data_IF_889483284373
#
_entry.id   IF_889483284373
#
_cell.length_a   1.000
_cell.length_b   1.000
_cell.length_c   1.000
_cell.angle_alpha   90.00
_cell.angle_beta   90.00
_cell.angle_gamma   90.00
#
_symmetry.space_group_name_H-M   'P 1'
#
loop_
_entity.id
_entity.type
_entity.pdbx_description
1 polymer ?
#
# COMPACT_ATOMS: atom_id res chain seq x y z
N UNK A 1 -7.89 5.05 6.08
CA UNK A 1 -7.28 6.19 6.37
C UNK A 1 -8.76 6.60 5.26
N UNK A 2 -9.22 6.13 3.87
CA UNK A 2 -10.29 6.96 3.18
C UNK A 2 -11.58 7.80 4.11
N UNK A 3 -12.25 6.80 5.27
CA UNK A 3 -13.16 7.51 5.37
C UNK A 3 -12.61 8.45 6.36
N UNK A 4 -11.75 8.53 6.56
CA UNK A 4 -10.95 9.88 7.42
C UNK A 4 -11.04 11.19 6.43
N UNK A 5 -10.76 10.59 5.60
CA UNK A 5 -11.02 12.06 4.41
C UNK A 5 -11.79 12.63 4.47
N UNK A 6 -12.68 10.97 3.98
CA UNK A 6 -14.30 11.57 3.59
C UNK A 6 -14.97 12.73 4.73
N UNK A 7 -14.95 12.29 6.07
CA UNK A 7 -15.09 13.25 7.32
C UNK A 7 -14.39 14.05 7.44
N UNK A 8 -12.78 14.34 7.16
CA UNK A 8 -12.38 15.77 7.05
C UNK A 8 -12.93 16.71 5.97
N UNK A 9 -13.15 15.66 4.68
CA UNK A 9 -13.84 16.89 3.51
C UNK A 9 -15.53 17.10 3.88
N UNK A 10 -15.86 16.54 4.78
CA UNK A 10 -17.47 17.06 4.98
C UNK A 10 -18.19 15.68 4.02
N UNK A 11 -17.77 15.10 3.34
CA UNK A 11 -18.60 14.19 2.80
C UNK A 11 -19.24 13.43 3.34
N UNK A 12 -18.76 13.16 4.32
CA UNK A 12 -19.80 12.12 5.78
C UNK A 12 -19.24 12.79 7.01
N UNK A 13 -20.74 13.20 7.84
CA UNK A 13 -19.99 13.64 9.03
C UNK A 13 -19.43 12.88 10.06
N UNK A 14 -18.12 13.47 11.04
CA UNK A 14 -17.61 12.82 11.55
C UNK A 14 -18.12 11.61 12.78
N UNK A 15 -18.91 11.62 12.77
CA UNK A 15 -19.55 10.93 13.95
C UNK A 15 -20.10 9.18 13.40
N UNK A 16 -20.94 9.74 11.97
CA UNK A 16 -21.08 8.56 10.87
C UNK A 16 -19.95 7.90 10.48
N UNK A 17 -18.73 8.34 10.20
CA UNK A 17 -17.73 8.51 10.17
C UNK A 17 -17.10 7.34 10.89
N UNK A 18 -17.48 7.61 12.21
CA UNK A 18 -16.52 7.16 13.54
C UNK A 18 -17.49 5.87 13.56
N UNK A 19 -18.60 5.77 13.47
CA UNK A 19 -19.51 4.76 13.63
C UNK A 19 -18.97 3.76 12.66
N UNK A 20 -18.88 4.33 11.34
CA UNK A 20 -18.54 3.15 10.45
C UNK A 20 -16.93 2.09 10.53
N UNK A 21 -16.25 3.50 11.03
CA UNK A 21 -15.09 2.82 11.29
C UNK A 21 -14.91 1.23 12.90
N UNK A 22 -15.73 2.10 13.93
CA UNK A 22 -15.79 1.30 14.40
C UNK A 22 -16.98 0.21 14.42
N UNK A 23 -17.65 -0.12 13.63
CA UNK A 23 -18.04 -1.37 13.17
C UNK A 23 -17.54 -2.26 12.29
N UNK A 24 -16.48 -2.02 10.97
CA UNK A 24 -15.38 -2.20 10.89
C UNK A 24 -14.72 -3.00 11.48
N UNK A 25 -14.06 -2.47 12.80
CA UNK A 25 -13.22 -2.99 13.80
C UNK A 25 -13.45 -3.90 14.87
N UNK A 26 -15.00 -4.05 15.08
CA UNK A 26 -15.79 -5.01 15.71
C UNK A 26 -15.92 -6.11 14.93
N UNK A 27 -15.73 -5.71 13.63
CA UNK A 27 -15.98 -7.10 12.92
C UNK A 27 -14.78 -7.29 12.73
N UNK A 28 -13.67 -7.28 12.53
CA UNK A 28 -12.48 -7.37 12.22
C UNK A 28 -11.60 -8.21 13.69
N UNK A 29 -11.70 -7.44 14.78
CA UNK A 29 -11.89 -8.03 15.94
C UNK A 29 -12.54 -9.47 16.69
N UNK A 30 -14.08 -9.32 16.21
CA UNK A 30 -14.66 -10.45 17.20
C UNK A 30 -15.07 -11.28 16.28
N UNK A 31 -15.22 -11.31 14.47
CA UNK A 31 -15.93 -12.69 13.93
C UNK A 31 -14.55 -12.83 12.52
N UNK A 32 -13.35 -11.82 12.10
CA UNK A 32 -12.27 -12.28 11.57
C UNK A 32 -11.49 -13.64 12.32
N UNK A 33 -11.17 -14.19 11.24
CA UNK A 33 -10.16 -15.36 11.43
C UNK A 33 -9.17 -14.69 11.70
N UNK A 34 -8.08 -14.98 12.75
CA UNK A 34 -6.50 -14.42 12.86
C UNK A 34 -6.15 -16.05 13.24
N UNK A 35 -4.29 -15.54 12.40
CA UNK A 35 -3.30 -16.29 12.95
C UNK A 35 -2.20 -16.15 13.23
N UNK A 36 -1.79 -16.08 14.66
CA UNK A 36 -0.64 -15.27 15.02
C UNK A 36 -0.89 -14.01 14.88
N UNK A 37 -2.34 -13.50 15.14
CA UNK A 37 -2.73 -12.07 15.18
C UNK A 37 -2.55 -11.37 13.61
N UNK A 38 -2.54 -12.29 12.76
CA UNK A 38 -2.18 -11.75 11.15
C UNK A 38 -4.07 -12.06 10.73
N UNK A 39 -4.32 -11.20 10.21
CA UNK A 39 -5.45 -11.64 9.05
C UNK A 39 -5.39 -12.38 8.02
N UNK A 40 -6.15 -13.00 6.84
CA UNK A 40 -5.99 -13.63 5.83
C UNK A 40 -6.13 -13.10 4.63
N UNK A 41 -5.36 -13.22 3.63
CA UNK A 41 -5.36 -12.14 2.58
C UNK A 41 -6.85 -11.80 2.54
N UNK A 42 -7.91 -12.43 2.01
CA UNK A 42 -9.18 -12.32 2.18
C UNK A 42 -10.10 -13.05 3.39
N UNK A 43 -11.03 -11.69 3.02
CA UNK A 43 -12.18 -12.40 4.63
C UNK A 43 -13.72 -12.53 3.55
N UNK A 44 -14.36 -13.12 4.03
CA UNK A 44 -15.77 -13.30 3.91
C UNK A 44 -16.31 -12.26 4.82
N UNK A 45 -16.91 -11.15 4.06
CA UNK A 45 -17.30 -10.07 4.63
C UNK A 45 -18.80 -10.15 5.71
N UNK A 46 -19.23 -11.30 5.67
CA UNK A 46 -20.09 -11.46 6.63
C UNK A 46 -20.03 -12.46 7.66
N UNK A 47 -19.27 -13.51 7.18
CA UNK A 47 -19.06 -14.25 8.34
C UNK A 47 -17.50 -14.18 9.18
N UNK A 48 -16.84 -13.44 8.37
CA UNK A 48 -15.06 -13.38 8.95
C UNK A 48 -14.53 -14.58 8.49
N UNK A 49 -14.95 -15.45 7.65
CA UNK A 49 -14.35 -16.60 7.48
C UNK A 49 -12.95 -16.59 6.70
N UNK A 50 -11.72 -17.10 6.65
CA UNK A 50 -10.71 -17.05 5.67
C UNK A 50 -11.59 -17.19 4.26
N UNK A 51 -11.45 -16.64 3.12
CA UNK A 51 -11.67 -17.07 1.94
C UNK A 51 -10.24 -17.17 1.39
N UNK A 52 -9.74 -19.06 1.54
CA UNK A 52 -8.52 -18.50 0.85
C UNK A 52 -7.82 -18.50 -0.68
N UNK A 53 -6.99 -17.90 -0.63
CA UNK A 53 -5.93 -17.16 -1.72
C UNK A 53 -5.46 -18.13 -2.74
N UNK A 54 -4.95 -19.37 -2.49
CA UNK A 54 -4.40 -20.78 -2.89
C UNK A 54 -4.77 -21.42 -1.49
N UNK A 55 -4.72 -23.00 -2.43
CA UNK A 55 -4.03 -24.01 -1.50
C UNK A 55 -3.74 -24.02 -0.62
N UNK A 56 -2.71 -23.17 -0.25
CA UNK A 56 -1.73 -23.21 0.44
C UNK A 56 -2.00 -21.55 1.69
N UNK A 57 -2.12 -20.22 1.16
CA UNK A 57 -2.56 -19.40 1.15
C UNK A 57 -4.12 -19.37 1.83
N UNK A 58 -4.40 -19.99 2.88
CA UNK A 58 -5.80 -20.27 3.78
C UNK A 58 -5.23 -19.87 5.54
N UNK A 59 -4.43 -19.05 5.20
CA UNK A 59 -4.39 -18.62 6.75
C UNK A 59 -3.51 -17.32 7.08
N UNK A 60 -2.95 -16.76 7.75
CA UNK A 60 -2.45 -15.76 8.13
C UNK A 60 -1.65 -15.12 7.15
N UNK A 61 -1.82 -13.74 6.46
CA UNK A 61 -1.11 -12.81 5.49
C UNK A 61 -0.59 -11.45 6.31
N UNK A 62 0.84 -11.84 6.41
CA UNK A 62 1.43 -10.38 7.08
C UNK A 62 1.63 -9.33 6.25
N UNK A 63 1.67 -9.39 5.16
CA UNK A 63 1.59 -7.99 4.12
C UNK A 63 0.29 -7.56 4.55
N UNK A 64 -0.55 -8.26 4.12
CA UNK A 64 -2.37 -7.60 4.01
C UNK A 64 -2.42 -6.79 5.51
N UNK A 65 -2.01 -7.65 6.28
CA UNK A 65 -2.19 -7.29 7.96
C UNK A 65 -1.38 -5.86 8.71
N UNK A 66 0.24 -5.93 7.39
CA UNK A 66 0.55 -4.72 7.33
C UNK A 66 -0.42 -3.18 7.10
N UNK A 67 -1.11 -3.46 6.17
CA UNK A 67 -1.42 -2.26 5.57
C UNK A 67 -3.04 -1.92 6.22
N UNK A 68 -3.17 -3.05 6.91
CA UNK A 68 -4.92 -2.83 7.96
C UNK A 68 -4.19 -2.26 8.71
N UNK A 69 -3.00 -2.79 9.83
CA UNK A 69 -2.26 -1.84 10.69
C UNK A 69 -2.47 -0.29 10.29
N UNK A 70 -1.78 -0.54 9.29
CA UNK A 70 -1.19 1.22 8.90
C UNK A 70 -2.42 2.01 8.94
N UNK A 71 -3.61 1.60 8.77
CA UNK A 71 -4.87 2.30 8.18
C UNK A 71 -5.64 2.56 9.77
N UNK A 72 -5.37 1.45 10.55
CA UNK A 72 -5.78 1.38 12.22
C UNK A 72 -5.09 2.12 13.11
N UNK A 73 -4.06 2.38 13.01
CA UNK A 73 -3.04 3.35 13.91
C UNK A 73 -3.00 4.53 13.33
N UNK A 74 -3.76 5.20 11.67
CA UNK A 74 -4.20 6.32 11.21
C UNK A 74 -5.39 6.50 11.65
N UNK A 75 -6.33 5.69 11.60
CA UNK A 75 -7.64 6.12 12.69
C UNK A 75 -7.51 6.64 14.23
N UNK A 76 -6.56 5.82 14.86
CA UNK A 76 -6.11 6.04 15.81
C UNK A 76 -5.74 7.35 16.12
N UNK A 77 -5.33 8.29 15.72
CA UNK A 77 -4.88 9.51 15.65
C UNK A 77 -5.85 10.30 15.07
N UNK A 78 -6.90 9.84 14.39
CA UNK A 78 -7.80 10.48 13.71
C UNK A 78 -8.97 10.71 14.80
N UNK A 79 -9.37 9.86 15.31
CA UNK A 79 -10.68 10.11 16.26
C UNK A 79 -10.07 10.03 17.91
N UNK A 80 -9.73 11.54 18.24
CA UNK A 80 -9.01 11.34 19.07
C UNK A 80 -10.11 12.34 20.61
N UNK A 81 -11.21 12.10 20.07
CA UNK A 81 -12.16 13.01 20.90
C UNK A 81 -12.31 11.90 22.25
N UNK A 82 -11.95 12.63 23.30
CA UNK A 82 -11.82 11.91 24.59
C UNK A 82 -13.57 11.73 25.07
N UNK A 83 -13.70 12.22 24.89
CA UNK A 83 -15.38 12.88 25.60
C UNK A 83 -16.53 11.71 24.35
N UNK A 84 -15.79 11.71 23.30
CA UNK A 84 -17.10 10.54 22.71
C UNK A 84 -16.63 9.06 22.55
N UNK A 85 -17.62 8.11 23.76
CA UNK A 85 -17.50 7.00 23.95
C UNK A 85 -16.62 6.00 22.45
N UNK A 86 -17.64 6.40 21.33
CA UNK A 86 -17.37 5.55 19.84
C UNK A 86 -16.00 6.22 19.53
N UNK A 87 -15.57 6.89 19.86
CA UNK A 87 -13.84 7.10 19.33
C UNK A 87 -13.00 6.74 20.12
N UNK A 88 -13.39 7.01 21.64
CA UNK A 88 -12.31 6.29 22.69
C UNK A 88 -12.36 4.29 22.62
N UNK A 89 -13.38 4.08 22.07
CA UNK A 89 -13.38 1.97 21.54
C UNK A 89 -12.88 1.95 20.42
N UNK A 90 -12.92 2.98 19.11
CA UNK A 90 -11.87 2.79 17.98
C UNK A 90 -10.44 2.82 18.95
N UNK A 91 -10.16 3.82 19.37
CA UNK A 91 -8.67 3.82 19.68
C UNK A 91 -8.42 2.51 20.56
N UNK A 92 -9.09 2.00 21.75
CA UNK A 92 -8.90 0.91 22.32
C UNK A 92 -8.75 -0.24 21.13
N UNK A 93 -9.78 -0.72 20.14
CA UNK A 93 -9.80 -1.97 19.59
C UNK A 93 -8.09 -1.35 18.80
N UNK A 94 -8.01 -0.46 18.19
CA UNK A 94 -6.81 -0.44 16.90
C UNK A 94 -5.67 -0.78 17.64
N UNK A 95 -5.30 -0.36 18.89
CA UNK A 95 -4.18 -0.29 19.60
C UNK A 95 -4.50 -1.77 20.52
N UNK A 96 -5.70 -2.58 20.81
CA UNK A 96 -5.23 -3.68 20.91
C UNK A 96 -5.39 -4.85 19.85
N UNK A 97 -5.86 -4.80 18.35
CA UNK A 97 -5.31 -5.55 17.93
C UNK A 97 -3.84 -5.36 17.07
N UNK A 98 -3.38 -4.28 17.11
CA UNK A 98 -1.71 -3.65 16.58
C UNK A 98 -1.52 -4.37 17.85
N UNK A 99 -1.61 -4.37 18.98
CA UNK A 99 -0.77 -5.41 20.15
C UNK A 99 -0.56 -7.07 19.78
N UNK A 100 -1.88 -7.76 19.36
CA UNK A 100 -2.25 -8.78 19.20
C UNK A 100 -1.52 -9.74 17.90
N UNK A 101 -0.93 -9.23 17.40
CA UNK A 101 0.13 -9.34 15.82
C UNK A 101 1.69 -9.96 16.61
N UNK A 102 1.54 -11.06 16.49
CA UNK A 102 2.69 -11.61 16.84
C UNK A 102 3.95 -11.51 15.30
N UNK A 103 4.18 -10.41 15.31
CA UNK A 103 5.24 -10.45 14.21
C UNK A 103 6.57 -11.14 14.15
N UNK A 104 7.13 -11.26 15.34
CA UNK A 104 8.37 -12.22 15.77
C UNK A 104 7.72 -13.60 15.29
N UNK A 105 6.72 -14.07 15.43
CA UNK A 105 6.15 -15.14 14.66
C UNK A 105 6.46 -15.60 13.42
N UNK A 106 6.17 -14.63 12.73
CA UNK A 106 6.42 -14.12 11.08
C UNK A 106 7.79 -14.70 10.25
N UNK A 107 9.04 -14.52 11.50
CA UNK A 107 10.47 -15.37 11.40
C UNK A 107 10.48 -16.37 11.34
N UNK A 108 9.53 -17.64 10.99
CA UNK A 108 9.93 -18.61 11.33
C UNK A 108 10.39 -19.48 12.35
N UNK A 109 11.68 -18.69 12.78
CA UNK A 109 13.05 -19.06 13.73
C UNK A 109 13.22 -17.71 14.13
N UNK A 110 13.70 -17.55 15.67
CA UNK A 110 14.09 -16.74 16.13
C UNK A 110 15.55 -16.11 15.41
N UNK A 111 16.31 -16.98 14.95
CA UNK A 111 17.60 -16.44 14.30
C UNK A 111 17.42 -15.75 13.27
N UNK A 112 15.95 -16.06 12.49
CA UNK A 112 15.80 -15.89 10.93
C UNK A 112 16.07 -14.22 11.17
N UNK A 113 16.70 -13.29 9.65
CA UNK A 113 16.81 -12.10 9.41
C UNK A 113 15.01 -11.58 8.79
N UNK A 114 14.64 -12.21 8.05
CA UNK A 114 13.47 -12.31 7.05
C UNK A 114 12.24 -12.05 8.01
N UNK A 115 11.00 -11.50 7.57
CA UNK A 115 9.70 -12.14 7.51
C UNK A 115 9.38 -12.80 6.63
N UNK A 116 8.25 -13.69 6.74
CA UNK A 116 7.66 -14.61 5.60
C UNK A 116 6.13 -14.35 5.49
N UNK A 117 5.72 -14.34 4.61
CA UNK A 117 4.39 -13.48 4.21
C UNK A 117 3.70 -14.52 4.59
N UNK A 118 3.30 -15.49 4.38
CA UNK A 118 2.45 -16.38 4.49
C UNK A 118 2.50 -17.70 5.68
N UNK A 119 1.30 -17.94 6.69
CA UNK A 119 1.26 -18.77 7.53
C UNK A 119 -0.26 -19.49 7.39
N UNK A 120 0.01 -20.72 7.01
CA UNK A 120 -1.58 -21.82 6.64
C UNK A 120 -1.62 -22.85 7.93
N UNK A 121 -2.86 -22.21 8.47
CA UNK A 121 -2.95 -23.72 9.93
C UNK A 121 -3.01 -25.06 9.33
N UNK A 122 -3.30 -25.11 8.26
CA UNK A 122 -3.07 -26.47 7.06
C UNK A 122 -2.08 -26.77 6.69
N UNK A 123 -0.68 -26.27 6.54
CA UNK A 123 0.31 -26.27 5.78
C UNK A 123 1.45 -25.81 6.24
N UNK A 124 1.70 -25.15 7.41
CA UNK A 124 2.50 -24.23 8.19
C UNK A 124 3.04 -23.26 6.87
N UNK A 125 4.53 -23.50 6.65
CA UNK A 125 5.02 -22.34 6.12
C UNK A 125 5.81 -23.13 5.01
N UNK A 126 4.32 -23.86 3.77
CA UNK A 126 4.66 -24.65 2.82
C UNK A 126 4.54 -23.51 1.94
N UNK A 127 4.16 -22.65 1.73
CA UNK A 127 4.72 -20.79 0.50
C UNK A 127 5.85 -20.72 0.66
N UNK A 128 6.41 -20.40 1.92
CA UNK A 128 7.98 -20.29 2.02
C UNK A 128 8.40 -18.91 1.95
N UNK A 129 7.31 -17.75 1.63
CA UNK A 129 7.74 -16.93 0.40
C UNK A 129 8.61 -15.76 1.62
N UNK A 130 9.90 -16.04 1.49
CA UNK A 130 10.60 -14.59 2.73
C UNK A 130 10.54 -12.93 1.58
N UNK A 131 9.68 -12.23 2.88
CA UNK A 131 9.66 -11.05 2.31
C UNK A 131 11.42 -10.12 2.51
N UNK A 132 11.70 -9.92 1.02
CA UNK A 132 12.96 -9.27 0.65
C UNK A 132 13.07 -8.68 -0.56
N UNK A 133 13.52 -7.56 -0.99
CA UNK A 133 13.53 -6.84 -1.55
C UNK A 133 12.65 -5.72 -1.80
N UNK A 134 13.11 -4.68 -2.54
CA UNK A 134 12.05 -3.07 -2.28
C UNK A 134 10.86 -3.99 -3.70
N UNK A 135 9.96 -3.67 -2.59
CA UNK A 135 8.62 -3.68 -3.31
C UNK A 135 7.64 -3.16 -2.30
N UNK A 136 6.45 -3.59 -2.01
CA UNK A 136 5.38 -3.14 -0.88
C UNK A 136 5.44 -3.28 -0.01
N UNK A 137 6.38 -3.94 0.42
CA UNK A 137 6.38 -4.57 1.76
C UNK A 137 7.33 -3.89 3.05
N UNK A 138 7.48 -2.71 1.90
CA UNK A 138 8.75 -2.01 3.30
C UNK A 138 7.83 -1.85 4.96
N UNK A 139 6.53 -1.48 4.89
CA UNK A 139 5.71 -0.87 5.95
C UNK A 139 5.55 -2.19 7.24
N UNK A 140 5.73 -3.45 6.56
CA UNK A 140 5.21 -4.85 7.32
C UNK A 140 6.78 -4.68 8.02
N UNK A 141 8.15 -4.52 7.61
CA UNK A 141 9.05 -4.69 8.61
C UNK A 141 9.06 -3.44 9.23
N UNK A 142 8.59 -1.99 8.97
CA UNK A 142 8.66 -0.89 10.21
C UNK A 142 7.58 -1.03 11.06
N UNK A 143 6.41 -1.57 10.81
CA UNK A 143 5.53 -2.05 11.74
C UNK A 143 5.82 -3.38 12.65
N UNK A 144 6.83 -4.30 12.22
CA UNK A 144 7.11 -5.41 12.90
C UNK A 144 8.65 -4.84 14.04
N UNK A 145 8.99 -3.77 13.65
CA UNK A 145 9.85 -3.50 14.70
C UNK A 145 9.60 -2.28 15.44
N UNK A 146 8.50 -1.49 14.92
CA UNK A 146 7.38 -0.70 16.47
C UNK A 146 6.61 -1.31 17.06
N UNK A 147 6.32 -2.60 16.93
CA UNK A 147 5.45 -3.11 17.65
C UNK A 147 6.26 -3.15 19.11
N UNK A 148 5.16 -2.80 19.89
CA UNK A 148 5.11 -2.81 21.43
C UNK A 148 5.46 -4.00 21.96
N UNK A 149 4.78 -5.15 21.74
CA UNK A 149 4.58 -6.46 22.45
C UNK A 149 5.25 -7.76 21.78
N UNK A 150 5.51 -7.74 19.93
CA UNK A 150 6.01 -9.04 19.87
C UNK A 150 7.02 -8.05 18.61
N UNK A 151 7.81 -7.54 19.13
CA UNK A 151 8.86 -6.47 17.80
C UNK A 151 9.91 -7.59 17.33
N UNK A 152 10.86 -7.60 16.22
CA UNK A 152 11.68 -7.78 15.46
C UNK A 152 12.48 -6.87 15.72
N UNK A 153 14.34 -7.50 15.77
CA UNK A 153 15.00 -7.01 15.93
C UNK A 153 15.49 -5.85 14.51
N UNK A 154 15.45 -4.52 14.83
CA UNK A 154 16.11 -3.60 13.91
C UNK A 154 16.95 -3.89 13.18
N UNK A 155 18.15 -4.94 12.96
CA UNK A 155 18.65 -5.26 11.98
C UNK A 155 18.22 -6.09 10.78
N UNK A 156 16.66 -6.53 11.39
CA UNK A 156 15.80 -7.22 9.94
C UNK A 156 15.74 -6.41 9.08
N UNK A 157 15.75 -5.24 9.21
CA UNK A 157 15.53 -4.06 8.23
C UNK A 157 16.58 -3.95 6.99
N UNK A 158 17.67 -3.85 7.59
CA UNK A 158 18.88 -4.40 6.87
C UNK A 158 19.13 -4.91 5.79
N UNK A 159 19.11 -6.99 7.06
CA UNK A 159 19.75 -7.98 6.39
C UNK A 159 18.39 -9.05 6.46
N UNK A 160 17.27 -8.77 6.30
CA UNK A 160 16.26 -9.43 6.39
C UNK A 160 16.01 -8.90 4.63
N UNK A 161 14.84 -7.62 5.04
CA UNK A 161 14.54 -7.01 3.61
C UNK A 161 15.38 -6.09 2.49
N UNK A 162 16.64 -5.53 3.08
CA UNK A 162 17.14 -4.96 2.33
C UNK A 162 18.45 -5.61 1.48
N UNK A 163 19.03 -7.03 2.27
CA UNK A 163 19.61 -7.94 2.19
C UNK A 163 19.89 -8.08 0.47
N UNK A 164 18.61 -8.51 -0.42
CA UNK A 164 18.54 -8.78 -1.66
C UNK A 164 19.58 -8.09 -2.68
N UNK A 165 20.24 -8.83 -3.57
CA UNK A 165 20.62 -8.33 -4.64
C UNK A 165 19.59 -7.47 -5.82
N UNK A 166 18.40 -7.89 -5.35
CA UNK A 166 17.74 -6.85 -6.21
C UNK A 166 17.04 -5.55 -5.54
N UNK A 167 17.44 -4.90 -4.51
CA UNK A 167 16.96 -3.94 -3.34
C UNK A 167 17.66 -3.12 -4.07
N UNK A 168 19.15 -2.90 -4.01
CA UNK A 168 19.99 -1.42 -4.57
C UNK A 168 19.80 -1.64 -6.25
N UNK A 169 19.80 -0.64 -6.75
CA UNK A 169 19.77 -0.51 -8.50
C UNK A 169 21.02 0.45 -8.76
N UNK A 170 20.66 1.76 -8.50
CA UNK A 170 21.43 2.33 -9.00
C UNK A 170 21.60 3.14 -10.66
N UNK A 171 20.81 2.44 -11.38
CA UNK A 171 20.84 2.63 -12.92
C UNK A 171 19.89 3.73 -13.08
N UNK A 172 20.23 4.62 -14.24
CA UNK A 172 19.33 5.88 -14.88
C UNK A 172 18.51 5.31 -15.91
N UNK A 173 17.54 5.18 -16.01
CA UNK A 173 16.38 4.72 -17.10
C UNK A 173 15.66 6.03 -17.03
N UNK A 174 15.81 6.75 -18.84
CA UNK A 174 14.86 7.50 -19.14
C UNK A 174 15.20 9.09 -19.08
N UNK A 175 16.75 9.26 -18.25
CA UNK A 175 17.08 10.04 -17.58
C UNK A 175 16.97 10.73 -16.28
N UNK A 176 16.02 9.46 -15.51
CA UNK A 176 15.79 9.61 -13.75
C UNK A 176 16.88 8.49 -13.25
N UNK A 177 17.59 8.80 -12.19
CA UNK A 177 18.14 8.05 -11.44
C UNK A 177 16.88 6.79 -10.96
N UNK A 178 17.28 5.79 -10.61
CA UNK A 178 16.97 4.63 -9.73
C UNK A 178 17.77 3.88 -8.60
N UNK A 179 17.56 4.70 -6.91
CA UNK A 179 18.41 4.15 -6.26
C UNK A 179 18.00 2.55 -5.90
N UNK A 180 16.52 2.42 -5.22
CA UNK A 180 16.49 1.05 -5.25
C UNK A 180 15.47 0.33 -5.48
N UNK A 181 15.09 -0.47 -6.00
CA UNK A 181 14.03 -1.39 -6.49
C UNK A 181 14.46 -2.31 -7.88
N UNK A 182 13.42 -3.01 -8.38
CA UNK A 182 13.44 -3.85 -10.00
C UNK A 182 14.18 -3.02 -10.68
N UNK A 183 14.30 -3.82 -11.79
CA UNK A 183 14.68 -2.69 -13.23
C UNK A 183 13.12 -2.20 -13.66
N UNK A 184 13.66 -0.76 -13.49
CA UNK A 184 12.77 0.42 -14.42
C UNK A 184 11.55 0.47 -12.88
N UNK A 185 11.61 -0.30 -12.16
CA UNK A 185 10.79 0.17 -10.67
C UNK A 185 9.81 -0.63 -10.35
N UNK A 186 9.69 -1.75 -11.16
CA UNK A 186 8.64 -2.55 -11.61
C UNK A 186 7.05 -2.00 -11.22
N UNK A 187 6.06 -2.56 -10.59
CA UNK A 187 5.00 -2.35 -10.67
C UNK A 187 4.55 -0.63 -9.85
N UNK A 188 4.20 -0.01 -10.01
CA UNK A 188 3.70 1.44 -9.43
C UNK A 188 3.25 0.96 -7.48
N UNK A 189 2.35 -0.28 -7.80
CA UNK A 189 2.15 -0.15 -6.22
C UNK A 189 3.39 -0.30 -5.26
N UNK A 190 4.69 -0.81 -5.73
CA UNK A 190 5.62 -1.16 -4.92
C UNK A 190 6.03 0.32 -4.10
N UNK A 191 5.64 1.39 -4.37
CA UNK A 191 5.88 2.83 -4.47
C UNK A 191 4.89 3.52 -3.83
N UNK A 192 3.63 3.02 -3.70
CA UNK A 192 2.52 3.53 -2.87
C UNK A 192 1.87 2.86 -1.95
N UNK A 193 1.98 1.70 -1.73
CA UNK A 193 0.74 0.87 -0.58
C UNK A 193 2.12 1.22 0.93
N UNK A 194 3.43 1.51 1.15
CA UNK A 194 4.00 1.23 2.10
C UNK A 194 4.03 3.07 2.59
N UNK A 195 3.40 3.69 1.39
CA UNK A 195 3.34 5.30 1.71
C UNK A 195 2.26 6.26 2.19
N UNK A 196 0.76 4.97 2.17
CA UNK A 196 -0.16 5.79 2.25
C UNK A 196 -0.61 6.18 3.60
N UNK A 197 0.26 5.47 4.78
CA UNK A 197 0.17 6.49 6.17
C UNK A 197 1.67 7.31 6.17
N UNK A 198 2.90 6.13 6.05
CA UNK A 198 4.29 6.68 6.15
C UNK A 198 4.83 7.86 4.84
N UNK A 199 5.23 8.61 5.73
CA UNK A 199 5.60 10.07 5.30
C UNK A 199 7.27 9.07 4.47
N UNK A 200 7.27 9.27 3.22
CA UNK A 200 8.78 9.44 2.81
C UNK A 200 9.22 10.60 2.78
N UNK A 201 8.93 11.95 3.00
CA UNK A 201 9.85 13.37 2.83
C UNK A 201 10.32 13.18 3.52
N UNK A 202 11.46 13.73 3.49
CA UNK A 202 12.72 14.19 4.03
C UNK A 202 13.06 13.01 4.86
N UNK A 203 13.27 11.74 4.28
CA UNK A 203 13.55 10.51 5.07
C UNK A 203 14.30 9.62 4.60
N UNK A 204 15.96 9.37 4.69
CA UNK A 204 16.66 9.14 3.98
C UNK A 204 17.03 7.84 4.91
N UNK A 205 17.19 6.82 4.86
CA UNK A 205 18.22 5.32 5.21
C UNK A 205 19.71 5.44 4.33
N UNK A 206 20.14 4.09 4.54
CA UNK A 206 21.48 3.86 4.20
C UNK A 206 21.52 3.89 2.42
N UNK A 207 20.44 3.86 1.86
CA UNK A 207 20.19 3.60 0.46
C UNK A 207 19.38 4.87 -0.67
N UNK A 208 18.72 5.47 -0.14
CA UNK A 208 18.23 6.69 -0.72
C UNK A 208 17.45 7.45 0.26
N UNK A 209 17.11 8.71 -0.65
CA UNK A 209 15.78 9.45 0.24
C UNK A 209 14.76 8.59 -0.56
N UNK A 210 13.25 7.85 0.16
CA UNK A 210 12.74 7.32 -0.47
C UNK A 210 11.50 7.99 -1.32
N UNK A 211 11.08 9.55 -1.13
CA UNK A 211 10.12 10.55 -1.98
C UNK A 211 11.04 10.42 -2.96
N UNK A 212 12.20 10.84 -3.14
CA UNK A 212 13.33 10.72 -4.25
C UNK A 212 12.80 9.27 -5.49
N UNK A 213 13.65 8.67 -5.09
CA UNK A 213 13.25 7.53 -5.54
C UNK A 213 11.76 7.07 -5.85
N UNK A 214 10.50 7.07 -5.20
CA UNK A 214 9.18 7.24 -5.62
C UNK A 214 8.96 8.13 -6.42
N UNK A 215 9.23 9.36 -6.79
CA UNK A 215 8.67 10.32 -7.73
C UNK A 215 9.44 9.84 -9.07
N UNK A 216 11.20 9.52 -8.93
CA UNK A 216 11.69 9.18 -9.84
C UNK A 216 11.02 7.73 -10.60
N UNK A 217 10.45 6.84 -9.96
CA UNK A 217 9.94 5.41 -10.64
C UNK A 217 8.72 6.07 -10.69
N UNK A 218 8.14 6.99 -10.64
CA UNK A 218 6.56 7.08 -11.19
C UNK A 218 7.33 7.73 -12.98
N UNK A 219 8.25 8.59 -12.94
CA UNK A 219 8.66 9.15 -13.99
C UNK A 219 9.23 8.61 -14.81
N UNK A 220 9.54 7.75 -14.59
CA UNK A 220 10.24 6.17 -15.25
C UNK A 220 8.80 5.42 -16.05
N UNK A 221 8.02 5.15 -15.11
CA UNK A 221 7.03 4.42 -15.67
C UNK A 221 6.23 5.52 -16.69
N UNK A 222 5.97 6.71 -16.43
CA UNK A 222 5.78 7.95 -17.38
C UNK A 222 6.54 7.66 -18.82
N UNK A 223 7.67 7.88 -18.72
CA UNK A 223 8.47 8.03 -19.49
C UNK A 223 8.65 6.77 -20.22
N UNK A 224 8.33 5.41 -20.10
CA UNK A 224 8.20 4.03 -20.38
C UNK A 224 7.05 4.18 -21.77
N UNK A 225 5.98 4.74 -21.07
CA UNK A 225 4.62 5.02 -21.75
C UNK A 225 4.28 6.01 -22.89
N UNK A 226 5.45 6.74 -22.77
CA UNK A 226 5.79 7.63 -23.94
C UNK A 226 6.34 7.64 -25.49
N UNK A 227 7.76 6.85 -24.45
CA UNK A 227 8.37 5.74 -25.72
C UNK A 227 7.71 4.43 -26.42
N UNK A 228 6.80 3.88 -25.28
CA UNK A 228 5.92 3.06 -25.89
C UNK A 228 6.60 1.91 -27.11
N UNK A 229 7.77 1.27 -26.33
CA UNK A 229 8.45 0.24 -27.14
C UNK A 229 7.83 -0.92 -27.48
N UNK A 230 6.85 -1.61 -27.14
CA UNK A 230 5.58 -2.09 -27.43
C UNK A 230 4.70 -2.01 -28.15
N UNK A 231 4.22 -0.21 -28.80
CA UNK A 231 3.38 0.19 -29.89
C UNK A 231 1.87 -0.27 -29.17
N UNK A 232 1.77 -0.13 -27.83
CA UNK A 232 0.42 -0.12 -27.36
C UNK A 232 -0.45 1.14 -27.98
N UNK A 233 -1.76 0.90 -28.25
CA UNK A 233 -2.45 2.00 -28.69
C UNK A 233 -2.85 2.84 -27.12
N UNK A 234 -3.07 4.39 -27.32
CA UNK A 234 -3.35 5.16 -26.60
C UNK A 234 -2.09 5.78 -25.81
N UNK A 235 -0.94 4.56 -25.42
CA UNK A 235 -0.32 5.00 -24.75
C UNK A 235 0.46 6.56 -25.09
N UNK A 236 0.93 7.57 -23.99
CA UNK A 236 1.12 8.52 -24.05
C UNK A 236 1.88 9.52 -22.69
N UNK A 237 2.09 10.95 -22.96
CA UNK A 237 2.37 11.27 -21.73
C UNK A 237 1.12 11.83 -20.53
N UNK A 238 0.05 11.14 -21.38
CA UNK A 238 -1.15 11.88 -20.38
C UNK A 238 -1.86 10.11 -20.18
N UNK A 239 -0.93 8.90 -20.59
CA UNK A 239 -2.09 8.07 -21.11
C UNK A 239 -0.70 7.09 -20.19
N UNK A 240 -0.32 6.76 -18.82
CA UNK A 240 0.37 6.14 -18.26
C UNK A 240 0.30 5.55 -16.82
N UNK A 241 0.35 4.46 -16.35
CA UNK A 241 0.28 4.16 -15.26
C UNK A 241 0.24 2.56 -15.08
N UNK A 242 1.29 1.83 -15.07
CA UNK A 242 1.35 0.37 -15.02
C UNK A 242 1.35 -0.19 -13.31
N UNK A 243 0.58 -1.16 -13.06
CA UNK A 243 0.30 -1.72 -11.88
C UNK A 243 -0.41 -2.51 -11.79
N UNK A 244 -0.28 -3.25 -10.22
CA UNK A 244 -1.45 -4.50 -10.38
C UNK A 244 -2.72 -3.53 -11.00
N UNK A 245 -3.46 -4.71 -11.13
CA UNK A 245 -5.22 -4.74 -11.57
C UNK A 245 -5.96 -5.56 -12.28
N UNK A 246 -6.88 -5.39 -12.63
CA UNK A 246 -7.51 -6.14 -13.70
C UNK A 246 -7.06 -5.90 -15.02
N UNK A 247 -7.18 -6.44 -16.43
CA UNK A 247 -7.07 -6.23 -17.39
C UNK A 247 -7.88 -7.49 -18.47
N UNK A 248 -7.77 -7.30 -19.84
CA UNK A 248 -8.67 -7.94 -20.40
C UNK A 248 -8.94 -9.77 -20.64
N UNK A 249 -7.66 -10.43 -19.47
CA UNK A 249 -7.41 -11.87 -19.29
C UNK A 249 -7.25 -12.37 -17.97
N UNK A 250 -7.31 -11.18 -16.85
CA UNK A 250 -7.99 -11.17 -15.27
C UNK A 250 -7.96 -10.33 -14.65
N UNK A 251 -6.88 -10.85 -13.47
CA UNK A 251 -5.77 -9.90 -12.44
C UNK A 251 -4.22 -9.84 -12.22
N UNK A 252 -3.48 -8.97 -12.52
CA UNK A 252 -2.15 -9.08 -12.70
C UNK A 252 -1.44 -7.84 -12.42
N UNK A 253 -0.26 -7.61 -11.94
CA UNK A 253 0.81 -7.17 -11.62
C UNK A 253 1.49 -6.59 -13.08
N UNK A 254 1.47 -5.75 -13.91
CA UNK A 254 1.99 -4.79 -14.72
C UNK A 254 3.16 -3.95 -14.81
N UNK A 255 4.32 -3.90 -15.31
CA UNK A 255 5.40 -3.17 -14.89
C UNK A 255 6.10 -3.03 -16.30
N UNK A 256 6.96 -1.57 -16.44
CA UNK A 256 7.65 -1.46 -17.91
C UNK A 256 8.52 -2.85 -18.55
N UNK A 257 8.85 -3.93 -17.39
CA UNK A 257 9.22 -5.17 -17.70
C UNK A 257 8.35 -6.17 -17.80
N UNK A 258 6.73 -5.72 -17.60
CA UNK A 258 6.21 -7.09 -17.90
C UNK A 258 4.94 -6.13 -18.35
N UNK A 259 4.36 -5.68 -19.18
CA UNK A 259 3.01 -5.03 -19.88
C UNK A 259 2.81 -5.96 -20.63
N UNK A 260 1.45 -5.51 -20.62
CA UNK A 260 0.31 -5.86 -21.57
C UNK A 260 -0.71 -4.83 -21.99
N UNK A 261 0.14 -3.52 -22.05
CA UNK A 261 -1.37 -2.81 -23.03
C UNK A 261 -2.53 -2.26 -21.82
N UNK A 262 -2.31 -2.43 -20.40
CA UNK A 262 -3.15 -2.36 -19.56
C UNK A 262 -2.69 -0.79 -18.81
N UNK A 263 -3.65 0.13 -18.82
CA UNK A 263 -2.98 0.81 -17.71
C UNK A 263 -4.43 1.09 -16.65
N UNK A 264 -3.84 1.24 -15.11
CA UNK A 264 -4.93 2.14 -14.03
C UNK A 264 -4.66 3.15 -13.85
N UNK A 265 -5.58 3.80 -13.97
CA UNK A 265 -5.69 5.33 -13.57
C UNK A 265 -4.96 5.58 -11.61
N UNK A 266 -4.77 4.18 -10.77
CA UNK A 266 -4.87 4.33 -9.58
C UNK A 266 -3.13 4.41 -9.81
N UNK A 267 -2.30 4.02 -10.44
CA UNK A 267 -1.23 3.62 -10.81
C UNK A 267 -0.27 5.71 -10.95
N UNK A 268 -1.47 6.22 -11.65
CA UNK A 268 -0.86 7.48 -12.26
C UNK A 268 -1.28 8.32 -11.15
N UNK A 269 -2.65 8.31 -11.01
CA UNK A 269 -3.29 9.37 -9.88
C UNK A 269 -2.93 9.38 -8.27
N UNK A 270 -2.32 8.05 -7.83
CA UNK A 270 -1.64 8.32 -6.36
C UNK A 270 -0.51 8.52 -6.51
N UNK A 271 0.37 8.36 -7.47
CA UNK A 271 1.57 9.58 -7.97
C UNK A 271 1.42 11.01 -7.42
N UNK A 272 0.11 11.53 -7.36
CA UNK A 272 0.15 12.90 -6.85
C UNK A 272 0.84 13.88 -6.07
N UNK A 273 1.42 12.74 -4.72
CA UNK A 273 2.44 13.70 -4.51
C UNK A 273 4.21 13.54 -4.62
N UNK A 274 4.25 12.80 -5.60
CA UNK A 274 5.49 12.90 -6.01
C UNK A 274 5.62 13.79 -7.48
N UNK A 275 4.42 13.52 -8.20
CA UNK A 275 4.72 14.04 -9.81
C UNK A 275 3.02 14.83 -10.18
N UNK A 276 2.95 16.06 -8.94
CA UNK A 276 1.27 16.34 -8.92
C UNK A 276 1.38 16.68 -10.67
N UNK A 277 2.41 17.64 -11.21
CA UNK A 277 1.60 18.19 -12.44
C UNK A 277 0.82 16.97 -13.63
N UNK A 278 1.88 16.11 -13.98
CA UNK A 278 2.00 14.84 -15.03
C UNK A 278 0.52 14.29 -13.76
N UNK A 279 0.76 14.14 -12.85
CA UNK A 279 -0.99 12.95 -11.77
C UNK A 279 -2.17 14.00 -12.72
N UNK A 280 -2.26 15.36 -12.14
CA UNK A 280 -3.23 16.32 -12.79
C UNK A 280 -3.64 16.18 -14.10
N UNK A 281 -2.51 16.30 -14.63
CA UNK A 281 -3.08 16.65 -16.44
C UNK A 281 -3.57 14.75 -16.56
N UNK A 282 -2.98 13.82 -16.34
CA UNK A 282 -3.49 12.30 -16.43
C UNK A 282 -5.10 12.32 -16.09
N UNK A 283 -5.22 12.84 -14.99
CA UNK A 283 -6.60 12.43 -14.46
C UNK A 283 -7.56 13.27 -15.29
N UNK A 284 -7.23 14.87 -15.42
CA UNK A 284 -8.22 15.78 -16.42
C UNK A 284 -8.38 15.18 -18.05
N UNK A 285 -7.18 14.07 -18.65
CA UNK A 285 -7.15 13.61 -19.29
C UNK A 285 -8.06 12.41 -19.63
N UNK A 286 -7.82 11.53 -18.59
CA UNK A 286 -8.62 10.54 -18.46
C UNK A 286 -10.35 10.77 -18.08
N UNK A 287 -10.71 11.32 -17.42
CA UNK A 287 -11.67 12.37 -17.18
C UNK A 287 -12.46 12.44 -18.39
N UNK A 288 -12.25 13.56 -19.31
CA UNK A 288 -12.68 14.23 -20.46
C UNK A 288 -12.44 13.35 -21.75
N UNK A 289 -11.82 12.31 -21.83
CA UNK A 289 -11.26 11.47 -22.67
C UNK A 289 -12.40 10.22 -22.60
N UNK A 290 -11.87 9.99 -21.40
CA UNK A 290 -12.46 8.33 -21.89
C UNK A 290 -14.13 8.48 -20.61
N UNK A 291 -14.23 9.08 -20.18
CA UNK A 291 -15.54 9.10 -18.87
C UNK A 291 -16.57 8.31 -19.10
N UNK A 292 -16.62 8.40 -20.16
CA UNK A 292 -18.06 7.99 -20.56
C UNK A 292 -17.94 6.07 -20.51
N UNK A 293 -16.86 5.97 -20.26
CA UNK A 293 -16.41 4.12 -20.64
C UNK A 293 -15.57 3.94 -18.76
N UNK A 294 -15.00 5.38 -18.73
CA UNK A 294 -13.90 4.79 -17.70
C UNK A 294 -14.52 5.37 -16.42
N UNK A 295 -15.09 6.26 -15.69
CA UNK A 295 -15.78 6.64 -14.59
C UNK A 295 -17.08 6.69 -14.83
N UNK A 296 -17.63 5.64 -12.99
CA UNK A 296 -18.48 5.45 -12.66
C UNK A 296 -19.03 5.90 -11.16
N UNK A 297 -20.06 5.18 -10.89
CA UNK A 297 -20.31 6.06 -9.50
C UNK A 297 -19.56 6.00 -8.21
N UNK A 298 -18.40 5.38 -8.32
CA UNK A 298 -17.12 5.35 -7.55
C UNK A 298 -16.30 5.65 -7.42
N UNK A 299 -15.90 6.55 -8.43
CA UNK A 299 -14.35 7.13 -9.31
C UNK A 299 -14.61 6.33 -10.56
N UNK A 300 -13.22 6.16 -11.46
CA UNK A 300 -12.43 5.42 -12.48
C UNK A 300 -12.95 4.02 -11.44
N UNK A 301 -13.11 3.57 -13.17
CA UNK A 301 -12.74 2.26 -13.19
C UNK A 301 -11.66 1.27 -12.91
N UNK A 302 -11.31 0.40 -12.94
CA UNK A 302 -10.08 0.17 -11.91
C UNK A 302 -8.99 0.04 -13.13
N UNK A 303 -9.39 -0.42 -14.12
CA UNK A 303 -8.39 -0.39 -15.55
C UNK A 303 -9.02 -0.38 -17.02
N UNK A 304 -8.05 0.04 -18.08
CA UNK A 304 -8.45 -0.25 -19.30
C UNK A 304 -7.57 -0.45 -20.08
N UNK A 305 -7.51 -0.90 -21.37
CA UNK A 305 -6.60 -1.25 -22.39
C UNK A 305 -7.00 -0.77 -23.41
N UNK A 306 -6.65 0.34 -24.15
CA UNK A 306 -7.22 1.03 -25.46
C UNK A 306 -6.76 0.20 -26.84
N UNK A 307 -5.85 -0.86 -26.66
CA UNK A 307 -5.37 -1.56 -28.20
C UNK A 307 -6.52 -3.15 -27.84
N UNK A 308 -6.63 -2.97 -26.79
CA UNK A 308 -8.01 -4.38 -26.44
C UNK A 308 -9.36 -3.93 -26.20
N UNK A 309 -9.39 -2.32 -26.88
CA UNK A 309 -10.59 -1.35 -26.93
C UNK A 309 -11.79 -1.85 -25.27
N UNK A 310 -10.92 -2.19 -24.66
CA UNK A 310 -11.64 -3.03 -23.16
C UNK A 310 -11.18 -1.99 -22.05
N UNK A 311 -12.40 -2.02 -21.10
CA UNK A 311 -12.62 -1.24 -20.02
C UNK A 311 -12.84 -2.19 -18.47
N UNK A 312 -12.29 -1.93 -17.33
CA UNK A 312 -12.82 -3.25 -16.22
C UNK A 312 -14.34 -3.00 -16.15
N UNK A 313 -14.76 -4.00 -15.63
CA UNK A 313 -16.40 -3.31 -15.13
C UNK A 313 -16.80 -3.14 -13.99
N UNK A 314 -15.40 -3.00 -12.99
CA UNK A 314 -15.76 -2.73 -11.96
C UNK A 314 -14.43 -2.01 -11.05
N UNK A 315 -14.70 -2.00 -9.49
CA UNK A 315 -13.50 -1.59 -8.92
C UNK A 315 -12.70 -2.79 -7.85
N UNK A 316 -11.28 -2.19 -7.69
CA UNK A 316 -10.22 -3.66 -6.55
C UNK A 316 -10.27 -2.51 -5.28
N UNK A 317 -10.97 -2.57 -4.24
CA UNK A 317 -10.63 -1.47 -3.20
C UNK A 317 -9.15 -1.30 -2.94
N UNK A 318 -8.49 -1.95 -3.02
CA UNK A 318 -6.76 -2.44 -3.03
C UNK A 318 -6.16 -0.24 -3.73
N UNK A 319 -6.86 -0.85 -4.98
CA UNK A 319 -6.29 -0.04 -6.16
C UNK A 319 -7.53 1.43 -5.96
N UNK A 320 -8.33 1.27 -5.76
CA UNK A 320 -9.25 2.95 -5.64
C UNK A 320 -8.85 3.41 -4.15
N UNK A 321 -8.67 3.05 -2.97
CA UNK A 321 -7.97 3.35 -1.85
C UNK A 321 -6.73 4.09 -1.91
N UNK A 322 -5.81 4.25 -2.59
CA UNK A 322 -4.24 4.92 -3.08
C UNK A 322 -4.29 6.37 -3.43
N UNK A 323 -6.06 6.32 -4.60
CA UNK A 323 -6.63 7.55 -5.16
C UNK A 323 -6.65 8.44 -4.51
N UNK A 324 -7.11 8.48 -3.61
CA UNK A 324 -8.17 9.10 -2.43
C UNK A 324 -6.88 9.21 -1.23
N UNK A 325 -6.26 8.33 -0.34
CA UNK A 325 -5.34 8.75 0.23
C UNK A 325 -4.30 9.39 -0.09
N UNK A 326 -3.44 9.30 -1.33
CA UNK A 326 -2.55 9.75 -1.76
C UNK A 326 -2.63 11.63 -2.86
N UNK A 327 -3.72 11.75 -2.82
CA UNK A 327 -4.33 12.93 -3.40
C UNK A 327 -4.26 14.08 -2.33
N UNK A 328 -5.02 13.18 -1.40
CA UNK A 328 -5.23 14.22 0.34
C UNK A 328 -3.83 14.24 1.08
N UNK A 329 -2.73 13.16 0.93
CA UNK A 329 -1.54 13.54 1.18
C UNK A 329 -0.95 14.21 0.85
N UNK A 330 -1.06 14.86 -0.79
CA UNK A 330 -0.48 15.76 -1.69
C UNK A 330 -1.40 17.26 -0.96
N UNK A 331 -2.33 17.18 -0.85
CA UNK A 331 -3.44 18.06 -0.32
C UNK A 331 -3.16 18.81 0.61
N UNK A 332 -3.03 18.48 1.92
CA UNK A 332 -2.77 18.50 3.08
C UNK A 332 -2.00 17.47 4.68
N UNK A 333 -1.16 16.55 4.10
CA UNK A 333 -0.08 15.54 4.32
C UNK A 333 -1.33 14.72 5.49
N UNK A 334 -2.61 14.86 5.33
CA UNK A 334 -3.66 14.11 7.05
C UNK A 334 -3.22 12.86 6.91
N UNK A 335 -3.40 11.62 6.42
CA UNK A 335 -3.21 10.54 6.54
C UNK A 335 -1.51 10.48 7.14
N UNK A 336 -0.35 11.22 6.22
CA UNK A 336 0.82 10.90 6.58
C UNK A 336 0.85 11.50 8.12
N UNK A 337 0.74 12.62 8.51
CA UNK A 337 0.87 13.52 9.95
C UNK A 337 -0.01 12.44 11.02
N UNK A 338 -1.21 11.80 10.63
CA UNK A 338 -1.67 10.89 11.56
C UNK A 338 -1.06 9.77 11.60
N UNK A 339 -0.74 9.21 10.74
CA UNK A 339 0.25 7.64 10.98
C UNK A 339 1.33 8.21 11.67
N UNK A 340 2.17 9.40 11.45
CA UNK A 340 3.71 9.54 11.80
C UNK A 340 2.96 9.69 12.88
N UNK A 341 2.05 10.56 13.87
CA UNK A 341 2.35 10.78 14.85
C UNK A 341 1.88 9.77 16.19
N UNK A 342 1.43 8.87 15.68
CA UNK A 342 1.89 7.24 16.50
C UNK A 342 3.20 7.63 16.97
N UNK A 343 3.25 6.90 19.03
CA UNK A 343 4.11 7.13 19.10
C UNK A 343 5.67 5.53 19.02
N UNK A 344 5.07 5.39 19.02
CA UNK A 344 5.74 4.20 18.53
C UNK A 344 6.79 4.35 17.16
N UNK A 345 6.45 5.06 16.13
CA UNK A 345 6.83 4.93 14.96
C UNK A 345 8.66 6.08 14.92
N UNK A 346 8.62 7.17 16.12
CA UNK A 346 9.48 7.57 15.71
C UNK A 346 10.66 6.83 16.66
N UNK A 347 10.54 6.18 17.28
CA UNK A 347 11.49 5.16 18.08
C UNK A 347 12.07 3.80 17.27
N UNK A 348 11.24 3.49 16.07
CA UNK A 348 11.83 2.54 15.63
C UNK A 348 12.25 3.44 14.56
N UNK A 349 12.27 4.58 13.68
CA UNK A 349 12.90 5.28 12.70
C UNK A 349 14.33 5.47 13.42
N UNK A 350 14.31 5.58 14.35
CA UNK A 350 15.73 5.83 15.27
C UNK A 350 16.83 4.79 15.47
N UNK A 351 15.69 3.61 15.71
CA UNK A 351 16.66 2.26 16.19
C UNK A 351 17.18 1.86 14.69
N UNK A 352 16.24 1.96 13.63
CA UNK A 352 16.96 1.35 11.92
C UNK A 352 18.09 2.54 11.62
N UNK A 353 18.23 3.46 11.96
CA UNK A 353 19.15 4.40 11.62
C UNK A 353 18.57 5.45 10.57
N UNK A 354 17.47 5.90 10.12
CA UNK A 354 16.57 6.64 9.16
C UNK A 354 16.99 8.08 9.78
N UNK A 355 17.56 9.15 8.62
CA UNK A 355 17.79 10.72 9.09
C UNK A 355 16.75 11.42 8.62
N UNK A 356 16.15 12.53 9.32
CA UNK A 356 15.37 13.33 8.50
C UNK A 356 16.05 14.70 8.52
N UNK A 357 16.66 14.93 7.19
CA UNK A 357 17.69 15.85 6.77
C UNK A 357 17.24 17.52 7.40
#
# INVERSE_FOLDING_TARGET
MAICVGAERKFVARAQAAHRVLQILTFLDEKASRFHGAWSHWIHGVTGATKPFSQYDDGGDLVETAYLIQGMLTVRQYFDDANDPVETEIRRRATQMWEEVEWSWYRQQPRSEALYWHWSPNYGWQINHAIRGYNECMITYLLAIASPTHPIPASCYYRGWAKSADYANGNTYYGYRQWVGPEKGGPLFFTRYSHLGFNPRNKSDNYCNYFDNSRNISLINRAYCIDNPRGYAGYSALVWGLTASFNPWGYSAHSPTDDNGTIAPTAALSAMPYVPSESMATLKYLYHTYGNDLWGPFGFFDAFNPTEKWFAPGYVAIDQGPIVVMIENYRTQLCWDLFMANPEIQPMLDAIGWTSP
#
